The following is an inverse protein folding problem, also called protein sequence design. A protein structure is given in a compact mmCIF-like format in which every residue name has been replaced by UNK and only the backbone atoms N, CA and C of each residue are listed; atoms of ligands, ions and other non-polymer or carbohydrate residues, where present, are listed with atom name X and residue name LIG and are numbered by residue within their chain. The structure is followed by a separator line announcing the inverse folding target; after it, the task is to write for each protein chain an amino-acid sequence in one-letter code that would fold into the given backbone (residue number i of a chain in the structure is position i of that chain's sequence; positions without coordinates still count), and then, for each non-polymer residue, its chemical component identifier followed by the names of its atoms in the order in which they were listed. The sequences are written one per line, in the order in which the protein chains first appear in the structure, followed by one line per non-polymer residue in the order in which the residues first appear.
data_IF_856916865097
#
_entry.id   IF_856916865097
#
_cell.length_a   1.000
_cell.length_b   1.000
_cell.length_c   1.000
_cell.angle_alpha   90.00
_cell.angle_beta   90.00
_cell.angle_gamma   90.00
#
_symmetry.space_group_name_H-M   'P 1'
#
loop_
_entity.id
_entity.type
_entity.pdbx_description
1 polymer ?
#
# COMPACT_ATOMS: atom_id res chain seq x y z
N UNK A 1 -13.23 -16.00 -9.41
CA UNK A 1 -12.71 -14.20 -9.47
C UNK A 1 -11.26 -14.79 -8.69
N UNK A 2 -10.21 -15.71 -9.17
CA UNK A 2 -8.65 -15.99 -9.18
C UNK A 2 -8.15 -15.37 -9.44
N UNK A 3 -8.41 -14.21 -10.24
CA UNK A 3 -7.06 -13.83 -11.41
C UNK A 3 -7.19 -12.25 -10.97
N UNK A 4 -7.97 -11.53 -10.41
CA UNK A 4 -7.99 -10.05 -9.73
C UNK A 4 -6.87 -9.20 -9.22
N UNK A 5 -6.03 -9.90 -8.03
CA UNK A 5 -4.59 -9.66 -7.53
C UNK A 5 -4.15 -9.64 -8.13
N UNK A 6 -3.28 -10.15 -9.00
CA UNK A 6 -2.45 -10.59 -9.43
C UNK A 6 -2.38 -9.79 -10.96
N UNK A 7 -3.46 -9.24 -11.42
CA UNK A 7 -4.26 -8.40 -12.37
C UNK A 7 -3.61 -6.87 -12.28
N UNK A 8 -4.10 -6.34 -10.80
CA UNK A 8 -4.22 -5.38 -10.18
C UNK A 8 -2.50 -5.00 -9.81
N UNK A 9 -1.74 -6.19 -9.81
CA UNK A 9 0.03 -6.10 -9.25
C UNK A 9 0.21 -5.30 -10.82
N UNK A 10 -0.05 -6.68 -11.81
CA UNK A 10 0.59 -6.32 -13.15
C UNK A 10 0.35 -4.92 -13.68
N UNK A 11 -1.10 -4.17 -13.10
CA UNK A 11 -0.99 -2.71 -13.32
C UNK A 11 -0.30 -1.79 -12.88
N UNK A 12 -0.27 -1.96 -11.24
CA UNK A 12 0.85 -1.06 -10.19
C UNK A 12 1.96 -1.22 -10.95
N UNK A 13 2.58 -2.55 -11.86
CA UNK A 13 3.95 -2.63 -12.28
C UNK A 13 4.45 -2.30 -13.69
N UNK A 14 3.09 -1.31 -14.42
CA UNK A 14 3.30 -0.68 -15.79
C UNK A 14 2.82 0.74 -15.28
N UNK A 15 2.94 1.45 -14.27
CA UNK A 15 2.54 2.34 -13.78
C UNK A 15 3.58 3.32 -13.09
N UNK A 16 3.48 4.40 -13.52
CA UNK A 16 5.05 5.22 -12.83
C UNK A 16 5.05 4.48 -11.16
N UNK A 17 6.08 4.56 -10.86
CA UNK A 17 6.37 4.02 -9.31
C UNK A 17 6.21 5.62 -8.13
N UNK A 18 6.61 6.70 -8.45
CA UNK A 18 6.36 7.50 -8.42
C UNK A 18 4.95 7.97 -7.83
N UNK A 19 3.36 7.26 -8.48
CA UNK A 19 2.36 7.23 -7.92
C UNK A 19 1.78 6.07 -8.00
N UNK A 20 2.70 5.05 -7.33
CA UNK A 20 2.22 3.73 -6.90
C UNK A 20 1.41 3.65 -5.83
N UNK A 21 1.09 4.63 -5.19
CA UNK A 21 0.22 4.74 -3.84
C UNK A 21 -1.28 5.11 -3.84
N UNK A 22 -1.09 6.52 -4.38
CA UNK A 22 -2.22 6.67 -5.42
C UNK A 22 -2.51 5.16 -6.50
N UNK A 23 -1.85 4.72 -7.29
CA UNK A 23 -2.66 3.82 -8.02
C UNK A 23 -3.35 2.69 -7.21
N UNK A 24 -2.46 2.58 -5.79
CA UNK A 24 -3.27 1.46 -5.36
C UNK A 24 -4.44 1.94 -4.68
N UNK A 25 -4.39 2.90 -4.29
CA UNK A 25 -5.54 3.64 -3.29
C UNK A 25 -6.60 3.82 -4.21
N UNK A 26 -6.50 3.82 -5.93
CA UNK A 26 -7.52 3.74 -6.61
C UNK A 26 -7.56 2.20 -7.05
N UNK A 27 -7.71 1.60 -7.02
CA UNK A 27 -7.07 -0.12 -7.68
C UNK A 27 -8.05 -0.64 -6.37
N UNK A 28 -7.66 -0.13 -5.12
CA UNK A 28 -8.12 -0.63 -4.16
C UNK A 28 -10.22 -0.08 -3.91
N UNK A 29 -10.56 1.20 -4.71
CA UNK A 29 -11.56 1.23 -4.73
C UNK A 29 -12.44 0.69 -5.93
N UNK A 30 -11.75 0.14 -7.00
CA UNK A 30 -12.67 -0.69 -7.83
C UNK A 30 -12.53 -2.05 -7.62
N UNK A 31 -11.82 -2.51 -6.32
CA UNK A 31 -11.92 -4.16 -6.30
C UNK A 31 -13.13 -4.32 -5.24
N UNK A 32 -13.60 -5.50 -5.29
CA UNK A 32 -14.43 -5.80 -4.26
C UNK A 32 -14.20 -5.83 -2.88
N UNK A 33 -14.75 -5.07 -2.04
CA UNK A 33 -14.62 -5.01 -0.41
C UNK A 33 -13.33 -6.39 0.11
N UNK A 34 -13.82 -7.31 0.36
CA UNK A 34 -13.35 -8.88 0.69
C UNK A 34 -11.84 -8.93 -0.16
N UNK A 35 -11.73 -8.27 -1.45
CA UNK A 35 -10.02 -8.23 -1.72
C UNK A 35 -9.59 -6.88 -1.67
N UNK A 36 -9.81 -5.87 -1.14
CA UNK A 36 -9.33 -4.92 -0.57
C UNK A 36 -7.91 -4.73 0.29
N UNK A 37 -8.15 -5.11 1.72
CA UNK A 37 -7.35 -5.82 2.40
C UNK A 37 -6.13 -6.75 1.40
N UNK A 38 -6.45 -7.74 1.23
CA UNK A 38 -5.93 -8.44 0.41
C UNK A 38 -4.66 -7.53 -0.84
N UNK A 39 -5.23 -7.20 -1.35
CA UNK A 39 -4.52 -6.37 -2.34
C UNK A 39 -3.58 -5.17 -1.51
N UNK A 40 -3.75 -4.14 -0.38
CA UNK A 40 -3.26 -3.50 0.44
C UNK A 40 -1.96 -4.32 1.12
N UNK A 41 -1.78 -5.65 1.24
CA UNK A 41 -0.92 -6.89 1.94
C UNK A 41 0.10 -7.40 0.75
N UNK A 42 -0.43 -7.59 -0.37
CA UNK A 42 0.44 -7.86 -1.30
C UNK A 42 1.45 -6.85 -2.72
N UNK A 43 0.71 -5.98 -2.12
CA UNK A 43 1.31 -4.71 -3.50
C UNK A 43 2.54 -3.95 -2.39
N UNK A 44 3.83 -4.03 -2.92
CA UNK A 44 4.68 -3.31 -2.61
C UNK A 44 4.66 -1.95 -3.32
N UNK A 45 4.91 -0.58 -2.41
CA UNK A 45 4.54 0.43 -2.91
C UNK A 45 6.34 1.11 -2.19
N UNK A 46 6.73 2.51 -2.99
CA UNK A 46 7.91 2.79 -2.17
C UNK A 46 7.90 3.03 -0.81
N UNK A 47 8.91 2.74 0.28
CA UNK A 47 8.95 2.82 1.54
C UNK A 47 8.73 4.64 1.77
N UNK A 48 8.04 4.95 3.00
CA UNK A 48 8.23 6.55 3.16
C UNK A 48 9.20 6.58 4.62
N UNK A 49 9.13 7.46 5.05
CA UNK A 49 10.46 7.97 6.55
C UNK A 49 9.42 8.33 7.45
N UNK A 50 8.67 7.59 8.70
CA UNK A 50 8.28 8.79 9.78
C UNK A 50 9.62 9.11 10.53
N UNK A 51 8.94 10.07 11.32
CA UNK A 51 9.99 10.49 12.88
C UNK A 51 9.35 10.45 13.80
N UNK A 52 9.58 9.47 14.64
CA UNK A 52 9.49 9.95 15.93
C UNK A 52 9.75 10.81 16.82
N UNK A 53 7.95 11.62 17.22
CA UNK A 53 8.19 12.19 18.45
C UNK A 53 8.68 12.68 19.49
N UNK A 54 9.25 11.34 19.87
CA UNK A 54 9.67 11.13 22.07
C UNK A 54 11.54 10.48 21.34
N UNK A 55 11.55 9.65 20.31
CA UNK A 55 13.33 9.73 20.50
C UNK A 55 13.80 10.19 19.72
N UNK A 56 13.07 11.52 18.56
CA UNK A 56 14.14 11.90 17.33
C UNK A 56 14.71 10.53 16.47
N UNK A 57 13.70 9.64 16.33
CA UNK A 57 14.13 8.76 15.20
C UNK A 57 13.24 8.57 14.44
N UNK A 58 14.19 8.27 13.49
CA UNK A 58 13.58 7.79 11.39
C UNK A 58 12.89 6.57 12.11
N UNK A 59 12.05 6.43 11.43
CA UNK A 59 11.64 4.89 11.41
C UNK A 59 10.65 4.88 9.72
N UNK A 60 10.59 3.34 9.04
CA UNK A 60 9.59 3.56 8.15
C UNK A 60 8.08 3.29 8.40
N UNK A 61 7.60 3.89 7.27
CA UNK A 61 6.11 3.53 7.13
C UNK A 61 5.42 1.96 6.05
N UNK A 62 4.73 1.84 6.49
CA UNK A 62 4.47 0.45 5.58
C UNK A 62 3.19 0.00 5.95
N UNK A 63 2.34 -0.96 4.99
CA UNK A 63 1.36 -1.40 5.49
C UNK A 63 1.32 -2.56 6.73
N UNK A 64 2.81 -2.91 6.75
CA UNK A 64 2.83 -3.70 7.61
C UNK A 64 3.35 -2.90 9.04
N UNK A 65 2.97 -2.28 9.79
CA UNK A 65 3.09 -1.25 10.87
C UNK A 65 2.07 -0.11 11.25
N UNK A 66 0.85 -0.11 9.56
CA UNK A 66 -0.24 0.68 9.97
C UNK A 66 -1.06 0.12 10.34
N UNK A 67 -1.68 0.88 11.22
CA UNK A 67 -3.25 0.67 12.20
C UNK A 67 -3.83 2.03 11.84
N UNK A 68 -5.25 1.50 10.70
CA UNK A 68 -5.73 2.97 10.24
C UNK A 68 -5.67 4.01 9.78
N UNK A 69 -5.13 5.02 10.36
CA UNK A 69 -4.20 6.05 9.70
C UNK A 69 -3.18 6.68 11.07
N UNK A 70 -2.65 5.48 11.51
CA UNK A 70 -1.59 5.78 12.34
C UNK A 70 -0.74 4.58 12.26
N UNK A 71 0.84 4.36 12.42
CA UNK A 71 1.87 3.90 12.62
C UNK A 71 2.81 3.13 13.66
N UNK A 72 2.82 2.35 13.88
CA UNK A 72 3.22 1.76 15.35
C UNK A 72 4.91 1.69 14.94
#
# INVERSE_FOLDING_TARGET
MSGQIPSCIRVLQKTDPRDAEKNLSHLASFVPEGLRDELYQRADVPLKIGADKDEDRKYVLSEHNRDGDSYR
#
